data_IF_180981635021
#
_entry.id   IF_180981635021
#
_cell.length_a   1.000
_cell.length_b   1.000
_cell.length_c   1.000
_cell.angle_alpha   90.00
_cell.angle_beta   90.00
_cell.angle_gamma   90.00
#
_symmetry.space_group_name_H-M   'P 1'
#
loop_
_entity.id
_entity.type
_entity.pdbx_description
1 polymer ?
#
# COMPACT_ATOMS: atom_id res chain seq x y z
N UNK A 1 -50.26 -5.89 69.34
CA UNK A 1 -49.49 -4.91 68.22
C UNK A 1 -48.60 -4.97 68.07
N UNK A 2 -48.05 -6.14 66.87
CA UNK A 2 -46.87 -6.27 66.57
C UNK A 2 -46.41 -6.28 65.73
N UNK A 3 -45.55 -5.41 65.48
CA UNK A 3 -44.58 -4.44 64.17
C UNK A 3 -44.24 -5.24 62.69
N UNK A 4 -45.63 -5.05 61.93
CA UNK A 4 -45.81 -5.30 60.57
C UNK A 4 -44.71 -4.06 59.91
N UNK A 5 -44.76 -2.97 60.23
CA UNK A 5 -44.12 -1.91 59.16
C UNK A 5 -42.26 -1.98 59.34
N UNK A 6 -41.81 -3.04 59.95
CA UNK A 6 -40.18 -3.08 60.29
C UNK A 6 -39.90 -4.15 58.89
N UNK A 7 -41.01 -5.16 58.82
CA UNK A 7 -40.46 -6.10 57.24
C UNK A 7 -40.57 -5.61 56.47
N UNK A 8 -41.50 -4.43 55.47
CA UNK A 8 -41.95 -3.77 54.10
C UNK A 8 -40.49 -2.89 54.04
N UNK A 9 -39.98 -2.11 55.22
CA UNK A 9 -38.36 -1.45 54.71
C UNK A 9 -37.14 -2.43 54.29
N UNK A 10 -37.20 -3.45 55.34
CA UNK A 10 -35.76 -4.14 54.80
C UNK A 10 -36.19 -4.59 53.38
N UNK A 11 -37.45 -5.33 52.80
CA UNK A 11 -37.25 -5.94 51.95
C UNK A 11 -37.21 -4.66 50.35
N UNK A 12 -37.83 -3.88 50.81
CA UNK A 12 -38.05 -2.40 49.72
C UNK A 12 -36.36 -1.65 49.73
N UNK A 13 -35.24 -2.08 50.99
CA UNK A 13 -33.95 -1.56 51.11
C UNK A 13 -32.83 -2.85 50.23
N UNK A 14 -33.44 -3.80 50.40
CA UNK A 14 -32.48 -4.71 49.95
C UNK A 14 -32.83 -4.94 47.81
N UNK A 15 -34.25 -4.54 47.44
CA UNK A 15 -34.46 -4.20 45.94
C UNK A 15 -33.64 -2.91 45.36
N UNK A 16 -33.91 -2.11 46.38
CA UNK A 16 -33.22 -0.75 45.90
C UNK A 16 -31.38 -0.97 46.15
N UNK A 17 -30.77 -1.81 46.46
CA UNK A 17 -29.44 -2.07 47.20
C UNK A 17 -29.11 -3.06 45.81
N UNK A 18 -29.74 -4.03 45.29
CA UNK A 18 -29.54 -4.81 44.09
C UNK A 18 -29.55 -4.00 43.05
N UNK A 19 -30.69 -2.94 43.02
CA UNK A 19 -30.34 -2.17 41.54
C UNK A 19 -29.68 -0.83 41.76
N UNK A 20 -29.07 -0.53 42.60
CA UNK A 20 -28.09 0.19 42.57
C UNK A 20 -27.15 -0.88 42.15
N UNK A 21 -26.25 -1.85 42.47
CA UNK A 21 -25.41 -2.81 42.80
C UNK A 21 -25.49 -2.87 41.14
N UNK A 22 -26.49 -3.30 40.62
CA UNK A 22 -26.52 -4.01 39.18
C UNK A 22 -26.40 -2.73 38.24
N UNK A 23 -26.70 -1.50 38.53
CA UNK A 23 -26.42 -0.31 37.94
C UNK A 23 -25.11 0.02 37.45
N UNK A 24 -24.16 0.07 38.72
CA UNK A 24 -23.17 0.41 39.22
C UNK A 24 -21.99 -0.89 38.29
N UNK A 25 -22.43 -1.91 38.27
CA UNK A 25 -21.52 -3.06 37.36
C UNK A 25 -22.29 -2.75 36.43
N UNK A 26 -23.17 -2.64 35.87
CA UNK A 26 -23.38 -2.23 34.42
C UNK A 26 -22.44 -0.99 34.11
N UNK A 27 -22.73 0.11 34.75
CA UNK A 27 -21.33 1.47 34.80
C UNK A 27 -20.06 0.73 34.52
N UNK A 28 -19.63 0.13 35.50
CA UNK A 28 -18.17 -0.17 35.70
C UNK A 28 -17.68 -1.28 34.57
N UNK A 29 -18.88 -2.48 33.78
CA UNK A 29 -18.47 -2.78 33.00
C UNK A 29 -18.58 -1.84 31.66
N UNK A 30 -19.11 -0.87 31.23
CA UNK A 30 -19.19 0.01 30.26
C UNK A 30 -18.09 0.99 30.05
N UNK A 31 -17.37 1.49 31.62
CA UNK A 31 -15.93 2.45 31.73
C UNK A 31 -15.35 1.56 31.28
N UNK A 32 -14.93 0.34 31.83
CA UNK A 32 -13.60 -0.55 31.77
C UNK A 32 -13.64 -0.93 30.55
N UNK A 33 -13.44 -0.58 28.90
CA UNK A 33 -13.51 -1.86 28.08
C UNK A 33 -13.16 -2.72 28.59
N UNK A 34 -13.61 -4.36 27.85
CA UNK A 34 -12.97 -4.99 28.54
C UNK A 34 -11.81 -5.31 27.79
N UNK A 35 -10.52 -6.65 28.17
CA UNK A 35 -9.82 -6.65 27.90
C UNK A 35 -9.15 -6.76 26.39
N UNK A 36 -10.23 -7.46 25.72
CA UNK A 36 -10.34 -8.20 24.42
C UNK A 36 -10.66 -6.67 24.20
N UNK A 37 -11.32 -5.65 24.11
CA UNK A 37 -11.40 -4.70 23.25
C UNK A 37 -10.39 -3.80 22.75
N UNK A 38 -9.41 -3.77 24.20
CA UNK A 38 -8.03 -3.09 23.58
C UNK A 38 -7.45 -3.94 22.84
N UNK A 39 -7.29 -5.17 22.99
CA UNK A 39 -6.58 -6.50 22.52
C UNK A 39 -6.88 -6.13 20.59
N UNK A 40 -8.18 -6.05 20.74
CA UNK A 40 -8.74 -5.65 19.29
C UNK A 40 -8.16 -4.67 18.61
N UNK A 41 -7.90 -3.18 18.93
CA UNK A 41 -7.08 -2.45 18.91
C UNK A 41 -6.07 -1.95 18.59
N UNK A 42 -4.99 -2.67 19.66
CA UNK A 42 -4.12 -2.42 20.21
C UNK A 42 -3.16 -3.48 18.76
N UNK A 43 -3.65 -4.57 19.00
CA UNK A 43 -2.60 -5.60 18.14
C UNK A 43 -2.80 -5.07 16.03
N UNK A 44 -3.76 -4.59 15.80
CA UNK A 44 -3.87 -4.15 14.13
C UNK A 44 -2.67 -2.75 14.58
N UNK A 45 -2.67 -2.45 15.42
CA UNK A 45 -1.98 -1.00 15.51
C UNK A 45 -0.45 -1.41 15.59
N UNK A 46 -0.19 -2.16 16.47
CA UNK A 46 1.37 -2.81 16.68
C UNK A 46 1.66 -3.30 15.71
N UNK A 47 0.85 -4.07 14.48
CA UNK A 47 1.21 -4.98 13.11
C UNK A 47 1.18 -3.33 12.10
N UNK A 48 0.87 -2.82 12.01
CA UNK A 48 0.80 -2.01 11.23
C UNK A 48 2.66 -0.89 11.38
N UNK A 49 2.59 -0.76 12.95
CA UNK A 49 3.95 -0.14 13.30
C UNK A 49 5.22 -0.71 12.84
N UNK A 50 5.01 -2.48 13.28
CA UNK A 50 6.08 -3.21 12.96
C UNK A 50 6.27 -3.06 11.36
N UNK A 51 4.80 -3.36 10.12
CA UNK A 51 5.32 -3.37 9.20
C UNK A 51 5.76 -2.10 7.94
N UNK A 52 5.71 -0.53 8.34
CA UNK A 52 5.98 0.20 8.65
C UNK A 52 7.53 0.39 8.53
N UNK A 53 8.09 -0.06 9.96
CA UNK A 53 9.37 -0.17 10.25
C UNK A 53 9.99 -1.26 9.66
N UNK A 54 9.95 -2.03 9.07
CA UNK A 54 10.35 -3.42 8.23
C UNK A 54 10.61 -2.64 7.08
N UNK A 55 9.62 -2.27 6.18
CA UNK A 55 9.69 -1.90 5.05
C UNK A 55 11.15 -1.23 4.36
N UNK A 56 11.15 -0.47 4.95
CA UNK A 56 12.69 0.28 4.63
C UNK A 56 13.64 -0.43 5.09
N UNK A 57 13.49 -0.67 6.20
CA UNK A 57 14.86 -1.72 6.69
C UNK A 57 15.21 -2.88 5.46
N UNK A 58 14.33 -3.56 5.32
CA UNK A 58 14.28 -4.56 4.21
C UNK A 58 14.36 -4.26 3.15
N UNK A 59 14.29 -2.80 2.26
CA UNK A 59 14.77 -2.18 1.31
C UNK A 59 16.41 -1.80 1.43
N UNK A 60 16.55 -0.76 2.24
CA UNK A 60 17.96 -0.78 2.63
C UNK A 60 18.96 -1.60 2.68
N UNK A 61 18.72 -2.68 3.83
CA UNK A 61 19.57 -3.26 4.26
C UNK A 61 19.58 -4.33 3.84
N UNK A 62 18.50 -5.26 2.72
CA UNK A 62 18.51 -6.11 2.37
C UNK A 62 19.06 -6.08 0.90
N UNK A 63 17.56 -4.94 0.34
CA UNK A 63 17.82 -5.07 -1.34
C UNK A 63 18.48 -4.43 -1.51
N UNK A 64 18.66 -2.86 -1.32
CA UNK A 64 20.31 -1.91 -1.56
C UNK A 64 21.33 -2.85 -1.68
N UNK A 65 21.85 -3.39 -0.29
CA UNK A 65 23.33 -3.67 -0.36
C UNK A 65 24.03 -4.76 -0.81
N UNK A 66 22.29 -5.93 -0.76
CA UNK A 66 22.60 -7.50 -1.43
C UNK A 66 22.91 -7.71 -2.57
N UNK A 67 21.74 -6.81 -3.54
CA UNK A 67 20.81 -7.13 -4.71
C UNK A 67 21.65 -6.04 -5.41
N UNK A 68 21.17 -4.67 -5.27
CA UNK A 68 21.55 -3.66 -6.06
C UNK A 68 22.92 -3.02 -6.05
N UNK A 69 23.69 -3.17 -5.23
CA UNK A 69 25.17 -2.95 -5.50
C UNK A 69 26.41 -3.95 -4.11
N UNK A 70 25.79 -5.26 -4.68
CA UNK A 70 26.85 -5.89 -3.81
C UNK A 70 28.24 -5.82 -3.78
N UNK A 71 29.05 -5.23 -4.71
CA UNK A 71 30.28 -5.37 -4.60
C UNK A 71 30.91 -3.56 -4.06
N UNK A 72 29.59 -2.07 -3.18
CA UNK A 72 29.96 -1.40 -2.94
C UNK A 72 31.36 -1.42 -1.38
N UNK A 73 32.25 -1.05 -1.63
CA UNK A 73 32.87 -0.92 -0.75
C UNK A 73 32.02 -0.17 0.87
N UNK A 74 32.64 -0.49 2.26
CA UNK A 74 32.39 0.09 3.26
C UNK A 74 33.21 1.62 3.39
N UNK A 75 32.21 2.58 3.86
CA UNK A 75 32.96 4.17 4.21
C UNK A 75 33.97 3.90 5.26
N UNK A 76 34.90 4.22 5.25
CA UNK A 76 35.75 4.34 6.15
C UNK A 76 35.29 5.44 7.22
N UNK A 77 34.93 5.11 8.53
CA UNK A 77 34.38 6.27 9.16
C UNK A 77 35.42 6.75 9.92
N UNK A 78 36.56 6.34 9.99
CA UNK A 78 37.70 7.00 11.12
C UNK A 78 38.65 8.06 9.92
N UNK A 79 38.52 7.84 8.63
CA UNK A 79 39.55 8.58 8.31
C UNK A 79 38.86 9.64 7.15
N UNK A 80 37.92 9.52 7.06
CA UNK A 80 37.00 9.98 6.24
C UNK A 80 36.27 11.71 6.68
N UNK A 81 36.84 12.72 6.27
CA UNK A 81 36.69 14.14 6.07
C UNK A 81 35.49 15.12 5.82
N UNK A 82 35.22 14.87 4.74
CA UNK A 82 34.04 15.76 3.88
C UNK A 82 33.43 14.63 3.04
N UNK A 83 33.65 13.92 2.51
CA UNK A 83 32.70 13.02 1.64
C UNK A 83 32.27 11.59 1.88
N UNK A 84 31.81 10.95 3.24
CA UNK A 84 31.33 10.00 3.80
C UNK A 84 30.45 9.31 3.21
N UNK A 85 30.00 9.50 1.83
CA UNK A 85 28.51 8.81 1.52
C UNK A 85 28.82 7.84 0.64
N UNK A 86 28.04 6.21 1.24
CA UNK A 86 27.93 5.34 0.80
C UNK A 86 27.90 4.76 -0.76
N UNK A 87 27.02 6.05 -1.36
CA UNK A 87 26.80 5.81 -2.54
C UNK A 87 25.65 4.48 -2.74
N UNK A 88 25.36 3.96 -1.77
CA UNK A 88 24.66 2.62 -1.88
C UNK A 88 23.00 2.91 -2.38
N UNK A 89 22.19 3.61 -1.56
CA UNK A 89 21.36 4.08 -2.80
C UNK A 89 21.41 4.63 -4.15
N UNK A 90 21.79 5.22 -4.25
CA UNK A 90 22.11 5.34 -5.50
C UNK A 90 22.93 4.34 -6.50
N UNK A 91 22.92 3.26 -5.71
CA UNK A 91 23.59 1.80 -6.54
C UNK A 91 24.73 2.63 -7.65
N UNK A 92 25.10 1.91 -8.89
CA UNK A 92 26.00 2.40 -9.55
C UNK A 92 25.82 3.17 -10.37
N UNK A 93 24.53 4.34 -10.64
CA UNK A 93 24.33 5.40 -11.27
C UNK A 93 25.48 6.52 -10.72
N UNK A 94 26.21 6.01 -9.30
CA UNK A 94 26.87 7.39 -8.59
C UNK A 94 28.00 6.44 -8.03
N UNK A 95 29.60 6.57 -8.81
CA UNK A 95 30.58 6.21 -8.34
C UNK A 95 31.09 6.92 -7.03
N UNK A 96 31.95 6.10 -6.41
CA UNK A 96 32.65 7.21 -5.39
C UNK A 96 33.69 8.32 -5.61
N UNK A 97 33.37 9.52 -5.60
CA UNK A 97 34.05 10.81 -5.96
C UNK A 97 33.58 12.13 -5.80
N UNK A 98 33.25 12.62 -6.64
CA UNK A 98 32.71 14.33 -6.61
C UNK A 98 31.08 13.55 -6.58
N UNK A 99 30.98 13.71 -5.39
CA UNK A 99 29.55 13.67 -4.49
C UNK A 99 28.54 14.70 -4.79
N UNK A 100 27.75 15.06 -5.00
CA UNK A 100 26.63 16.01 -5.58
C UNK A 100 26.18 16.43 -3.72
N UNK A 101 25.82 17.37 -3.53
CA UNK A 101 25.18 17.52 -2.25
C UNK A 101 24.02 16.83 -1.95
N UNK A 102 24.03 16.25 -0.95
CA UNK A 102 22.96 15.23 -0.46
C UNK A 102 22.24 15.61 0.89
N UNK A 103 20.67 15.81 0.95
CA UNK A 103 20.07 16.45 1.57
C UNK A 103 19.34 15.61 2.47
N UNK A 104 20.11 14.50 3.30
CA UNK A 104 19.53 13.90 4.55
C UNK A 104 19.74 14.84 5.94
N UNK A 105 19.67 16.09 5.66
CA UNK A 105 19.55 17.19 6.72
C UNK A 105 18.18 18.03 5.71
N UNK A 106 17.42 18.67 6.83
CA UNK A 106 16.45 19.04 6.60
C UNK A 106 16.25 20.98 6.48
N UNK A 107 16.23 21.55 5.18
CA UNK A 107 16.67 23.31 5.21
C UNK A 107 15.15 22.96 5.72
N UNK A 108 14.49 24.44 6.04
CA UNK A 108 13.29 24.62 6.74
C UNK A 108 12.71 25.44 4.84
N UNK A 109 12.16 24.77 4.54
CA UNK A 109 12.14 25.01 2.93
C UNK A 109 10.47 24.53 2.34
N UNK A 110 9.76 24.99 1.39
CA UNK A 110 8.84 24.45 0.84
C UNK A 110 8.66 22.76 0.73
N UNK A 111 9.81 22.54 0.15
CA UNK A 111 10.20 21.46 -0.08
C UNK A 111 10.20 20.31 0.94
N UNK A 112 10.87 20.42 2.17
CA UNK A 112 10.69 19.87 3.30
C UNK A 112 9.44 19.36 3.33
N UNK A 113 8.22 20.70 3.83
CA UNK A 113 7.11 20.32 3.77
C UNK A 113 6.49 19.42 2.75
N UNK A 114 6.68 20.13 1.83
CA UNK A 114 6.17 18.91 0.62
C UNK A 114 6.69 17.15 0.90
N UNK A 115 8.12 17.01 1.31
CA UNK A 115 8.44 15.97 2.06
C UNK A 115 7.70 15.24 2.64
N UNK A 116 7.19 16.11 3.95
CA UNK A 116 6.61 15.78 5.10
C UNK A 116 4.89 15.72 4.95
N UNK A 117 4.19 16.14 3.87
CA UNK A 117 2.62 16.15 3.72
C UNK A 117 2.76 14.53 3.33
N UNK A 118 3.61 14.55 2.14
CA UNK A 118 4.09 13.16 0.98
C UNK A 118 4.05 11.59 2.02
N UNK A 119 4.92 12.01 3.39
CA UNK A 119 5.36 10.98 4.20
C UNK A 119 4.32 10.49 4.88
N UNK A 120 3.48 11.92 5.24
CA UNK A 120 2.30 11.69 6.32
C UNK A 120 1.44 10.62 5.58
N UNK A 121 0.89 11.37 4.51
CA UNK A 121 0.14 10.86 3.46
C UNK A 121 0.03 8.78 3.36
N UNK A 122 1.09 8.34 2.84
CA UNK A 122 1.77 7.32 2.92
C UNK A 122 1.71 6.37 3.83
N UNK A 123 2.17 6.83 5.26
CA UNK A 123 1.89 6.39 6.09
C UNK A 123 0.61 6.17 6.92
N UNK A 124 -0.34 7.47 6.35
CA UNK A 124 -1.87 7.08 6.99
C UNK A 124 -2.48 6.29 6.22
N UNK A 125 -2.28 5.96 4.77
CA UNK A 125 -2.57 5.02 3.88
C UNK A 125 -2.45 3.92 4.12
N UNK A 126 -0.67 3.65 4.43
CA UNK A 126 -0.41 2.42 5.09
C UNK A 126 -0.77 1.98 6.18
N UNK A 127 -0.89 2.12 7.15
CA UNK A 127 -1.59 2.19 8.41
C UNK A 127 -2.88 1.54 7.97
N UNK A 128 -3.93 2.32 7.78
CA UNK A 128 -5.53 1.89 7.32
C UNK A 128 -5.37 0.73 6.39
N UNK A 129 -4.39 0.52 5.66
CA UNK A 129 -4.52 -0.66 4.80
C UNK A 129 -4.30 -1.74 5.18
N UNK A 130 -3.28 -1.82 6.09
CA UNK A 130 -2.49 -2.61 7.20
C UNK A 130 -3.84 -3.34 8.25
N UNK A 131 -4.67 -2.42 8.67
CA UNK A 131 -5.48 -2.08 10.28
C UNK A 131 -6.17 -3.10 9.45
N UNK A 132 -7.07 -2.84 8.49
CA UNK A 132 -8.12 -2.87 7.31
C UNK A 132 -7.76 -4.64 6.95
N UNK A 133 -6.69 -5.00 6.88
CA UNK A 133 -6.22 -6.48 6.11
C UNK A 133 -6.04 -7.24 7.48
N UNK A 134 -5.65 -7.10 8.62
CA UNK A 134 -5.49 -7.25 9.63
C UNK A 134 -6.99 -7.65 10.49
N UNK A 135 -7.75 -6.75 9.86
CA UNK A 135 -9.30 -7.08 10.38
C UNK A 135 -9.97 -8.44 10.01
N UNK A 136 -9.68 -8.38 8.47
CA UNK A 136 -10.12 -9.47 7.23
C UNK A 136 -9.53 -10.69 7.74
N UNK A 137 -8.10 -10.86 8.04
CA UNK A 137 -7.54 -11.91 8.19
C UNK A 137 -7.67 -12.86 9.62
N UNK A 138 -7.31 -11.67 10.78
CA UNK A 138 -7.43 -12.29 11.92
C UNK A 138 -8.95 -12.41 12.98
N UNK A 139 -10.05 -11.04 12.47
CA UNK A 139 -11.04 -10.68 13.04
C UNK A 139 -11.99 -11.71 12.50
N UNK A 140 -12.26 -11.99 11.07
CA UNK A 140 -13.86 -11.81 10.71
C UNK A 140 -13.27 -13.19 9.98
N UNK A 141 -12.25 -13.69 9.10
CA UNK A 141 -11.86 -14.51 7.94
C UNK A 141 -12.12 -14.44 6.83
N UNK A 142 -12.68 -13.26 6.52
CA UNK A 142 -13.62 -12.95 5.30
C UNK A 142 -12.30 -12.70 3.90
N UNK A 143 -11.59 -12.85 4.11
CA UNK A 143 -10.18 -12.61 3.43
C UNK A 143 -10.37 -13.57 1.65
N UNK A 144 -10.23 -12.66 0.71
CA UNK A 144 -9.94 -13.50 -0.72
C UNK A 144 -8.77 -13.39 -0.94
N UNK A 145 -8.18 -14.59 -0.77
CA UNK A 145 -6.73 -15.17 -0.72
C UNK A 145 -6.20 -14.43 -2.51
N UNK A 146 -6.64 -14.46 -3.34
CA UNK A 146 -6.25 -14.14 -4.53
C UNK A 146 -6.54 -12.82 -5.23
N UNK A 147 -6.83 -11.72 -4.42
CA UNK A 147 -7.11 -10.02 -3.81
C UNK A 147 -5.97 -9.62 -3.18
N UNK A 148 -6.01 -10.79 -1.93
CA UNK A 148 -4.60 -10.40 -0.82
C UNK A 148 -3.35 -10.40 -1.30
N UNK A 149 -3.30 -11.90 -2.12
CA UNK A 149 -1.96 -11.30 -3.34
C UNK A 149 -1.75 -10.60 -4.04
N UNK A 150 -2.54 -10.37 -4.84
CA UNK A 150 -2.73 -8.73 -5.54
C UNK A 150 -2.17 -7.44 -4.68
N UNK A 151 -2.68 -7.50 -3.54
CA UNK A 151 -2.24 -6.16 -2.81
C UNK A 151 -0.75 -6.55 -2.45
N UNK A 152 -0.54 -7.74 -2.04
CA UNK A 152 0.82 -8.04 -1.34
C UNK A 152 1.73 -7.71 -2.27
N UNK A 153 1.77 -7.93 -3.39
CA UNK A 153 2.72 -8.13 -4.90
C UNK A 153 2.72 -6.15 -5.01
N UNK A 154 1.73 -5.37 -4.96
CA UNK A 154 1.79 -4.20 -4.68
C UNK A 154 2.43 -3.72 -4.07
N UNK A 155 3.01 -3.92 -2.56
CA UNK A 155 3.11 -3.12 -1.79
C UNK A 155 4.79 -2.49 -2.02
N UNK A 156 5.86 -3.42 -3.76
CA UNK A 156 6.84 -2.61 -3.72
C UNK A 156 6.93 -1.71 -4.07
N UNK A 157 6.04 -1.72 -5.80
CA UNK A 157 5.71 -0.75 -6.16
C UNK A 157 5.31 1.33 -5.63
N UNK A 158 4.04 0.78 -4.51
CA UNK A 158 3.73 1.86 -3.54
C UNK A 158 5.46 2.89 -2.75
N UNK A 159 5.74 1.75 -1.93
CA UNK A 159 6.97 2.19 -1.49
C UNK A 159 7.96 2.62 -2.25
N UNK A 160 8.19 2.03 -3.66
CA UNK A 160 9.02 2.77 -4.57
C UNK A 160 8.16 4.05 -4.99
N UNK A 161 7.55 4.41 -5.80
CA UNK A 161 7.35 5.31 -5.68
C UNK A 161 7.10 6.35 -4.62
N UNK A 162 6.43 5.48 -3.41
CA UNK A 162 7.08 6.65 -2.17
C UNK A 162 8.94 7.21 -2.19
N UNK A 163 9.35 6.37 -2.35
CA UNK A 163 11.21 6.52 -2.10
C UNK A 163 11.37 7.52 -3.24
N UNK A 164 10.76 6.94 -4.21
CA UNK A 164 11.27 7.43 -5.42
C UNK A 164 10.73 9.18 -5.63
N UNK A 165 9.57 9.81 -5.38
CA UNK A 165 9.12 10.86 -5.15
C UNK A 165 9.58 12.05 -3.29
N UNK A 166 10.27 10.83 -2.45
CA UNK A 166 10.60 11.73 -1.44
C UNK A 166 12.42 12.54 -1.70
N UNK A 167 12.91 11.26 -2.81
CA UNK A 167 13.64 11.83 -3.17
C UNK A 167 13.83 12.66 -4.25
N UNK A 168 12.59 12.95 -5.20
CA UNK A 168 13.22 14.31 -6.21
C UNK A 168 13.05 15.58 -5.45
N UNK A 169 11.95 15.57 -4.23
CA UNK A 169 12.05 16.81 -3.52
C UNK A 169 13.16 16.66 -2.48
N UNK A 170 13.81 15.59 -2.10
CA UNK A 170 15.02 16.04 -1.28
C UNK A 170 16.48 16.28 -2.60
N UNK A 171 16.58 16.12 -3.56
CA UNK A 171 17.51 16.13 -4.25
C UNK A 171 16.96 17.59 -5.82
N UNK A 172 15.96 17.94 -5.42
CA UNK A 172 15.35 19.08 -6.58
C UNK A 172 15.49 18.76 -7.65
N UNK A 173 15.13 17.04 -7.84
CA UNK A 173 14.98 16.41 -9.35
C UNK A 173 13.72 15.80 -9.66
N UNK A 174 13.40 16.51 -11.19
CA UNK A 174 11.95 16.45 -11.01
C UNK A 174 12.01 15.94 -12.78
N UNK A 175 12.92 15.22 -13.04
CA UNK A 175 12.64 15.00 -14.76
C UNK A 175 11.79 14.25 -14.90
N UNK A 176 11.73 12.70 -13.82
CA UNK A 176 10.72 11.60 -14.32
C UNK A 176 9.42 12.08 -12.92
N UNK A 177 9.55 13.34 -12.12
CA UNK A 177 8.40 13.55 -11.19
C UNK A 177 7.29 13.06 -11.57
N UNK A 178 6.42 13.89 -12.62
CA UNK A 178 5.48 13.86 -12.70
C UNK A 178 4.75 12.41 -13.51
N UNK A 179 5.57 12.06 -14.40
CA UNK A 179 5.33 10.65 -14.82
C UNK A 179 5.17 9.68 -13.96
N UNK A 180 6.30 9.44 -13.13
CA UNK A 180 5.56 8.66 -11.52
C UNK A 180 4.62 8.92 -10.96
N UNK A 181 4.44 10.09 -10.68
CA UNK A 181 2.96 10.79 -9.79
C UNK A 181 2.04 9.96 -10.99
N UNK A 182 1.93 9.98 -11.98
CA UNK A 182 0.77 9.24 -12.41
C UNK A 182 0.84 7.50 -12.76
N UNK A 183 1.90 6.56 -12.38
CA UNK A 183 1.94 5.29 -12.16
C UNK A 183 1.65 5.60 -10.85
N UNK A 184 2.01 6.44 -9.66
CA UNK A 184 1.54 6.41 -8.31
C UNK A 184 0.12 6.33 -8.10
N UNK A 185 -0.96 7.28 -8.83
CA UNK A 185 -2.54 7.90 -8.76
C UNK A 185 -3.01 6.71 -9.27
N UNK A 186 -2.79 6.05 -10.36
CA UNK A 186 -3.23 5.07 -11.11
C UNK A 186 -2.88 3.55 -10.23
N UNK A 187 -1.92 3.51 -9.67
CA UNK A 187 -2.04 2.12 -8.73
C UNK A 187 -2.58 2.31 -7.72
N UNK A 188 -2.38 3.46 -6.81
CA UNK A 188 -3.26 3.66 -5.78
C UNK A 188 -4.77 3.20 -5.93
N UNK A 189 -5.53 3.78 -7.03
CA UNK A 189 -6.68 3.35 -7.59
C UNK A 189 -6.88 1.82 -7.91
N UNK A 190 -6.50 1.54 -8.42
CA UNK A 190 -6.10 0.05 -8.38
C UNK A 190 -6.22 -1.14 -6.91
N UNK A 191 -5.07 -0.40 -6.21
CA UNK A 191 -5.13 -0.62 -4.89
C UNK A 191 -6.03 -0.91 -4.18
N UNK A 192 -6.81 0.53 -4.24
CA UNK A 192 -7.77 0.64 -3.62
C UNK A 192 -9.44 -0.25 -4.28
N UNK A 193 -9.23 -0.66 -5.26
CA UNK A 193 -10.17 -1.43 -5.70
C UNK A 193 -9.95 -3.07 -5.32
N UNK A 194 -8.81 -3.37 -5.42
CA UNK A 194 -8.06 -4.91 -4.96
C UNK A 194 -8.02 -4.72 -3.43
N UNK A 195 -8.20 -3.83 -2.37
CA UNK A 195 -8.05 -3.81 -1.48
C UNK A 195 -9.94 -4.04 -0.78
N UNK A 196 -10.69 -3.39 -1.97
CA UNK A 196 -12.27 -3.41 -1.62
C UNK A 196 -12.42 -4.74 -1.96
N UNK A 197 -12.14 -5.85 -2.88
CA UNK A 197 -12.22 -7.12 -3.55
C UNK A 197 -11.03 -7.98 -2.61
N UNK A 198 -10.64 -7.59 -1.47
CA UNK A 198 -10.05 -8.49 -0.10
C UNK A 198 -10.97 -9.25 0.92
N UNK A 199 -12.21 -8.49 0.92
CA UNK A 199 -13.32 -8.83 1.99
C UNK A 199 -14.40 -9.69 0.67
N UNK A 200 -14.39 -11.01 0.84
CA UNK A 200 -15.46 -11.83 0.51
C UNK A 200 -16.71 -11.39 0.42
N UNK A 201 -16.99 -10.83 1.19
CA UNK A 201 -18.45 -10.36 0.97
C UNK A 201 -18.84 -8.67 0.27
N UNK A 202 -17.36 -8.28 -0.23
CA UNK A 202 -17.79 -7.72 -1.40
C UNK A 202 -17.79 -8.20 -2.47
N UNK A 203 -18.64 -7.64 -3.47
CA UNK A 203 -18.91 -8.35 -4.93
C UNK A 203 -17.95 -8.11 -6.16
N UNK A 204 -17.05 -9.39 -6.75
CA UNK A 204 -16.09 -8.92 -7.47
C UNK A 204 -17.18 -8.69 -8.85
N UNK A 205 -17.03 -7.63 -9.05
CA UNK A 205 -17.68 -6.87 -10.18
C UNK A 205 -17.01 -6.90 -11.91
N UNK A 206 -17.98 -6.93 -13.09
CA UNK A 206 -17.39 -6.86 -14.08
C UNK A 206 -16.54 -5.70 -14.11
N UNK A 207 -17.03 -3.97 -13.91
CA UNK A 207 -16.38 -2.97 -14.06
C UNK A 207 -15.43 -2.88 -13.02
N UNK A 208 -15.29 -3.49 -12.05
CA UNK A 208 -14.13 -3.44 -10.86
C UNK A 208 -12.88 -4.11 -11.41
N UNK A 209 -13.08 -5.06 -11.99
CA UNK A 209 -12.42 -6.09 -12.79
C UNK A 209 -11.73 -5.51 -14.12
N UNK A 210 -12.91 -5.24 -15.22
CA UNK A 210 -12.09 -4.79 -16.09
C UNK A 210 -11.20 -2.97 -15.83
N UNK A 211 -11.87 -2.38 -15.30
CA UNK A 211 -11.25 -1.07 -14.76
C UNK A 211 -9.47 -1.54 -14.41
N UNK A 212 -9.22 -2.46 -13.81
CA UNK A 212 -8.02 -3.11 -13.11
C UNK A 212 -6.71 -3.28 -14.75
N UNK A 213 -8.12 -4.35 -15.13
CA UNK A 213 -7.05 -4.71 -16.93
C UNK A 213 -6.84 -3.50 -18.16
N UNK A 214 -7.52 -2.53 -17.65
CA UNK A 214 -7.23 -1.26 -18.56
C UNK A 214 -6.21 -0.52 -18.38
N UNK A 215 -5.99 -0.20 -16.55
CA UNK A 215 -5.31 0.72 -15.81
C UNK A 215 -3.90 -0.39 -15.90
N UNK A 216 -3.69 -1.54 -15.76
CA UNK A 216 -2.71 -2.51 -15.67
C UNK A 216 -1.91 -2.71 -17.15
N UNK A 217 -3.01 -2.32 -18.11
CA UNK A 217 -2.28 -2.59 -19.17
C UNK A 217 -1.53 -1.15 -20.37
N UNK A 218 -2.31 -0.25 -19.63
CA UNK A 218 -1.29 1.02 -19.57
C UNK A 218 -0.04 1.47 -19.30
N UNK A 219 0.05 0.71 -18.06
CA UNK A 219 1.24 0.41 -17.11
C UNK A 219 2.54 -0.19 -17.89
N UNK A 220 1.69 -1.39 -18.63
CA UNK A 220 2.68 -2.36 -19.19
C UNK A 220 2.79 -1.92 -20.73
N UNK A 221 2.20 -0.99 -21.65
CA UNK A 221 2.50 -0.66 -22.41
C UNK A 221 3.45 0.42 -22.10
N UNK A 222 3.32 1.50 -21.25
CA UNK A 222 4.40 2.93 -20.82
C UNK A 222 5.95 2.23 -20.17
N UNK A 223 5.65 1.28 -19.49
CA UNK A 223 6.82 0.32 -18.92
C UNK A 223 7.78 -0.14 -19.92
N UNK A 224 7.05 -0.98 -20.89
CA UNK A 224 7.30 -1.60 -22.46
C UNK A 224 8.43 -0.27 -23.10
N UNK A 225 7.24 0.66 -23.71
CA UNK A 225 8.01 1.68 -24.49
C UNK A 225 9.21 2.60 -23.56
N UNK A 226 9.28 2.47 -21.55
CA UNK A 226 10.09 3.62 -21.84
C UNK A 226 11.64 2.79 -21.14
N UNK A 227 11.71 1.81 -20.88
CA UNK A 227 12.89 1.07 -20.23
C UNK A 227 12.94 -0.36 -20.10
N UNK A 228 11.81 -0.60 -20.03
CA UNK A 228 11.89 -2.16 -19.91
C UNK A 228 12.11 -3.29 -21.26
N UNK A 229 12.07 -2.67 -22.04
CA UNK A 229 12.00 -3.58 -23.62
C UNK A 229 13.86 -3.48 -23.10
N UNK A 230 13.90 -2.02 -23.52
CA UNK A 230 15.64 -1.56 -23.38
C UNK A 230 16.34 -2.34 -22.61
N UNK A 231 15.73 -2.26 -21.35
CA UNK A 231 16.98 -3.17 -20.01
C UNK A 231 17.17 -4.06 -20.30
N UNK A 232 15.74 -4.35 -20.01
CA UNK A 232 15.45 -6.14 -19.45
C UNK A 232 15.58 -7.30 -20.59
N UNK A 233 15.10 -6.86 -21.83
CA UNK A 233 14.57 -7.67 -22.50
C UNK A 233 16.22 -7.42 -24.35
N UNK A 234 16.28 -6.57 -24.58
CA UNK A 234 17.67 -6.44 -25.19
C UNK A 234 19.22 -6.35 -24.38
N UNK A 235 18.73 -6.52 -23.28
CA UNK A 235 19.80 -6.74 -21.92
C UNK A 235 20.95 -5.18 -21.75
N UNK A 236 20.83 -4.54 -22.46
CA UNK A 236 21.39 -3.24 -22.13
C UNK A 236 21.31 -2.42 -20.78
N UNK A 237 20.89 -2.54 -19.98
CA UNK A 237 20.49 -2.20 -18.91
C UNK A 237 21.67 -2.94 -17.83
N UNK A 238 21.72 -2.25 -16.78
CA UNK A 238 22.43 -2.33 -15.63
C UNK A 238 21.75 -3.47 -14.68
N UNK A 239 22.44 -4.85 -13.60
CA UNK A 239 21.64 -4.92 -13.00
C UNK A 239 20.90 -4.77 -11.82
N UNK A 240 21.13 -3.63 -11.32
CA UNK A 240 19.71 -2.98 -10.31
C UNK A 240 18.90 -1.85 -11.38
N UNK A 241 18.95 -2.15 -12.69
CA UNK A 241 18.04 -1.29 -13.68
C UNK A 241 17.19 -2.34 -13.80
N UNK A 242 17.70 -3.66 -14.31
CA UNK A 242 16.86 -4.54 -14.69
C UNK A 242 16.02 -5.25 -13.71
N UNK A 243 16.42 -5.63 -12.23
CA UNK A 243 16.04 -6.06 -11.08
C UNK A 243 14.64 -4.46 -10.87
N UNK A 244 14.95 -3.49 -10.91
CA UNK A 244 13.67 -2.92 -10.36
C UNK A 244 12.80 -2.53 -11.88
N UNK A 245 12.98 -2.84 -12.62
CA UNK A 245 11.94 -3.02 -14.32
C UNK A 245 11.25 -4.52 -14.29
N UNK A 246 11.92 -4.89 -13.76
CA UNK A 246 11.29 -6.72 -13.44
C UNK A 246 10.15 -6.24 -12.52
N UNK A 247 10.85 -6.16 -10.97
CA UNK A 247 9.83 -6.23 -9.55
C UNK A 247 8.78 -5.12 -9.95
N UNK A 248 8.55 -3.62 -10.56
CA UNK A 248 7.15 -3.06 -11.29
C UNK A 248 6.89 -3.82 -12.34
N UNK A 249 7.13 -4.10 -12.84
CA UNK A 249 6.58 -4.95 -13.88
C UNK A 249 5.62 -6.06 -13.91
N UNK A 250 6.38 -6.48 -12.80
CA UNK A 250 5.54 -8.44 -11.88
C UNK A 250 4.55 -7.73 -11.55
N UNK A 251 3.53 -6.56 -10.76
CA UNK A 251 2.77 -6.59 -10.06
C UNK A 251 1.48 -6.27 -11.40
N UNK A 252 1.48 -5.42 -12.44
CA UNK A 252 1.13 -5.08 -13.52
C UNK A 252 0.24 -6.33 -14.22
N UNK A 253 1.39 -7.36 -14.38
CA UNK A 253 1.24 -8.47 -14.68
C UNK A 253 0.25 -9.52 -14.50
N UNK A 254 0.45 -9.39 -12.78
CA UNK A 254 -0.10 -10.39 -12.49
C UNK A 254 -1.84 -9.50 -12.05
N UNK A 255 -2.06 -8.53 -11.69
CA UNK A 255 -2.84 -7.72 -11.75
C UNK A 255 -3.66 -8.22 -13.16
N UNK A 256 -3.06 -8.12 -14.07
CA UNK A 256 -4.03 -8.23 -15.38
C UNK A 256 -4.34 -9.75 -15.87
N UNK A 257 -3.07 -11.02 -15.69
CA UNK A 257 -3.40 -11.94 -15.53
C UNK A 257 -4.42 -12.72 -14.69
N UNK A 258 -5.02 -11.86 -13.44
CA UNK A 258 -5.53 -12.54 -12.46
C UNK A 258 -6.52 -11.78 -12.79
N UNK A 259 -6.50 -10.67 -13.31
CA UNK A 259 -8.00 -9.99 -13.60
C UNK A 259 -8.62 -10.49 -14.68
N UNK A 260 -8.07 -10.91 -16.11
CA UNK A 260 -8.63 -11.62 -17.14
C UNK A 260 -9.00 -12.99 -16.67
N UNK A 261 -8.17 -13.81 -15.31
CA UNK A 261 -8.85 -14.86 -15.15
C UNK A 261 -10.43 -14.90 -14.53
N UNK A 262 -10.66 -14.09 -13.74
CA UNK A 262 -11.44 -13.64 -12.47
C UNK A 262 -12.66 -13.24 -13.75
N UNK A 263 -12.41 -12.51 -14.87
CA UNK A 263 -13.59 -12.02 -15.95
C UNK A 263 -13.87 -13.57 -16.30
N UNK A 264 -13.04 -14.29 -16.79
CA UNK A 264 -13.79 -15.50 -17.50
C UNK A 264 -14.14 -16.49 -16.68
N UNK A 265 -13.99 -16.25 -15.02
CA UNK A 265 -14.84 -16.78 -14.12
C UNK A 265 -15.82 -16.53 -13.98
N UNK A 266 -15.92 -15.00 -14.05
CA UNK A 266 -17.65 -14.49 -13.89
C UNK A 266 -18.30 -14.20 -14.87
N UNK A 267 -17.55 -14.31 -16.13
CA UNK A 267 -18.25 -14.88 -17.34
C UNK A 267 -19.13 -16.48 -17.67
N UNK A 268 -18.55 -17.62 -16.84
CA UNK A 268 -18.73 -18.91 -16.47
C UNK A 268 -19.93 -19.24 -15.46
N UNK A 269 -19.27 -18.16 -14.87
CA UNK A 269 -20.55 -18.73 -13.11
C UNK A 269 -21.69 -17.89 -13.42
N UNK A 270 -21.89 -16.55 -14.21
CA UNK A 270 -23.11 -16.34 -14.96
C UNK A 270 -24.21 -16.53 -16.32
N UNK A 271 -24.98 -17.30 -15.77
CA UNK A 271 -26.31 -17.46 -16.70
C UNK A 271 -26.66 -16.19 -17.34
N UNK A 272 -26.11 -15.06 -17.28
CA UNK A 272 -26.46 -14.25 -17.87
C UNK A 272 -26.28 -13.54 -19.38
N UNK A 273 -27.02 -13.42 -20.30
CA UNK A 273 -26.89 -13.37 -21.79
C UNK A 273 -25.45 -12.10 -22.15
N UNK A 274 -24.28 -12.84 -22.74
CA UNK A 274 -23.27 -12.08 -23.64
C UNK A 274 -23.40 -10.71 -23.81
N UNK A 275 -25.09 -9.87 -23.73
CA UNK A 275 -25.18 -8.71 -24.20
C UNK A 275 -25.18 -7.69 -23.24
N UNK A 276 -25.08 -8.29 -22.25
CA UNK A 276 -25.39 -7.04 -20.52
C UNK A 276 -23.66 -7.22 -20.11
N UNK A 277 -22.56 -7.39 -20.10
CA UNK A 277 -21.35 -7.66 -20.10
C UNK A 277 -20.61 -6.90 -21.36
N UNK A 278 -21.20 -7.46 -22.14
CA UNK A 278 -20.33 -6.62 -23.81
C UNK A 278 -20.84 -5.42 -24.27
N UNK A 279 -21.00 -4.44 -23.42
CA UNK A 279 -21.20 -2.88 -24.11
C UNK A 279 -20.12 -3.17 -25.18
N UNK A 280 -20.76 -3.23 -27.09
CA UNK A 280 -19.40 -2.86 -27.65
C UNK A 280 -18.72 -1.36 -27.51
N UNK A 281 -19.66 -0.47 -26.56
CA UNK A 281 -19.25 0.73 -26.59
C UNK A 281 -18.08 0.68 -25.49
N UNK A 282 -18.47 -0.34 -24.35
CA UNK A 282 -17.38 -0.42 -23.42
C UNK A 282 -15.82 -1.32 -23.45
N UNK A 283 -15.68 -2.04 -24.48
CA UNK A 283 -14.70 -1.86 -25.61
C UNK A 283 -13.92 -0.76 -26.62
N UNK A 284 -15.01 -0.15 -27.10
CA UNK A 284 -14.28 1.33 -27.69
C UNK A 284 -13.60 2.09 -26.52
N UNK A 285 -14.51 2.30 -25.53
CA UNK A 285 -14.18 3.37 -24.43
C UNK A 285 -13.25 2.83 -23.53
N UNK A 286 -12.87 1.50 -23.77
CA UNK A 286 -11.76 0.74 -22.87
C UNK A 286 -10.45 1.50 -24.25
N UNK A 287 -10.89 0.70 -25.36
CA UNK A 287 -9.28 1.39 -26.09
C UNK A 287 -9.24 2.95 -26.21
N UNK A 288 -10.02 3.88 -26.25
CA UNK A 288 -9.74 4.80 -26.18
C UNK A 288 -9.00 5.40 -24.69
N UNK A 289 -9.08 4.71 -23.46
CA UNK A 289 -8.92 4.78 -22.55
C UNK A 289 -7.71 4.67 -22.18
N UNK A 290 -7.25 3.40 -22.49
CA UNK A 290 -5.82 2.76 -22.85
C UNK A 290 -5.13 3.87 -23.82
N UNK A 291 -5.49 4.23 -25.23
CA UNK A 291 -4.85 4.55 -26.04
C UNK A 291 -4.76 6.26 -25.39
N UNK A 292 -5.48 6.78 -24.67
CA UNK A 292 -4.95 8.18 -24.21
C UNK A 292 -4.58 7.94 -23.10
N UNK A 293 -4.71 6.95 -22.04
CA UNK A 293 -4.20 6.83 -21.02
C UNK A 293 -2.27 6.58 -21.41
N UNK A 294 -1.70 6.13 -22.04
CA UNK A 294 -0.38 5.48 -22.65
C UNK A 294 0.20 6.72 -23.15
N UNK A 295 -0.56 7.34 -24.22
CA UNK A 295 -0.04 8.93 -24.89
C UNK A 295 -0.06 10.01 -23.63
N UNK A 296 -0.78 9.86 -23.03
CA UNK A 296 -1.02 10.96 -21.69
C UNK A 296 0.48 10.65 -21.05
N UNK A 297 0.61 9.52 -20.53
CA UNK A 297 1.75 9.10 -19.89
C UNK A 297 2.92 8.96 -20.16
N UNK A 298 3.03 8.99 -21.58
CA UNK A 298 4.62 9.23 -22.30
C UNK A 298 4.77 10.43 -22.72
N UNK A 299 3.83 11.56 -22.55
CA UNK A 299 3.99 12.85 -22.11
C UNK A 299 4.75 13.73 -20.71
N UNK A 300 4.04 13.09 -20.22
CA UNK A 300 4.53 13.39 -18.50
C UNK A 300 6.04 13.13 -18.21
#
# INVERSE_FOLDING_TARGET
MYNLSNHKTSSLNNRFQDYVERRLTKLHYQGCPPFDGIKKKALPFIFAVIFIILIPFLHIAVFYKLIWVPDKAPVDRSGCTCSCFDTVFRGAYENQGIILYKHIYFNATPQTFGVWIFTVFFVAITYESVKYIYSLIFSRIHVRWVMFSLFVINIYPHYYSWWSIFNYFNEDFYPYFYHHIYFMITEMIVTAIVLNMCDSRNSVTFKKIFFIICISTIHILLSGMDQFITHVIYAHGRTFQNVRNVALMIPDLAHFLVSCWKLVELYRSNDLPVSEYGYKEGVGLAFVFISVGTVFGKFL
#
